data_IF_238161798423
#
_entry.id   IF_238161798423
#
_cell.length_a   1.000
_cell.length_b   1.000
_cell.length_c   1.000
_cell.angle_alpha   90.00
_cell.angle_beta   90.00
_cell.angle_gamma   90.00
#
_symmetry.space_group_name_H-M   'P 1'
#
loop_
_entity.id
_entity.type
_entity.pdbx_description
1 polymer ?
#
# COMPACT_ATOMS: atom_id res chain seq x y z
N UNK A 1 14.41 26.22 -11.51
CA UNK A 1 14.79 26.27 -10.45
C UNK A 1 14.23 24.72 -9.57
N UNK A 2 15.38 23.51 -9.78
CA UNK A 2 15.00 22.18 -9.32
C UNK A 2 14.47 22.52 -7.89
N UNK A 3 13.19 22.08 -7.59
CA UNK A 3 12.79 21.72 -6.36
C UNK A 3 13.68 20.30 -5.80
N UNK A 4 14.39 20.71 -5.23
CA UNK A 4 15.32 19.57 -4.03
C UNK A 4 14.11 18.42 -3.25
N UNK A 5 13.13 18.04 -3.66
CA UNK A 5 12.66 16.92 -2.98
C UNK A 5 13.05 16.02 -2.18
N UNK A 6 12.97 16.72 -0.74
CA UNK A 6 13.10 15.73 0.26
C UNK A 6 12.63 14.81 0.09
N UNK A 7 13.40 13.87 0.51
CA UNK A 7 12.94 12.43 0.69
C UNK A 7 11.60 12.05 1.53
N UNK A 8 10.21 11.66 1.47
CA UNK A 8 9.15 11.51 2.04
C UNK A 8 9.50 10.65 3.76
N UNK A 9 9.55 11.71 4.74
CA UNK A 9 10.11 10.75 5.80
C UNK A 9 8.89 9.63 6.14
N UNK A 10 9.30 8.57 7.06
CA UNK A 10 8.23 7.45 6.92
C UNK A 10 7.59 8.09 7.95
N UNK A 11 6.29 7.38 8.26
CA UNK A 11 5.04 7.51 9.26
C UNK A 11 5.83 6.94 10.39
N UNK A 12 5.62 7.66 11.53
CA UNK A 12 5.36 7.03 13.17
C UNK A 12 4.20 6.20 13.60
N UNK A 13 4.41 4.99 12.59
CA UNK A 13 3.27 4.03 13.42
C UNK A 13 3.92 2.94 14.14
N UNK A 14 3.89 2.95 15.50
CA UNK A 14 3.86 2.42 16.17
C UNK A 14 2.73 0.91 16.88
N UNK A 15 3.33 -0.35 16.94
CA UNK A 15 2.57 -1.39 17.37
C UNK A 15 2.03 -0.95 18.74
N UNK A 16 0.66 -1.49 18.83
CA UNK A 16 -0.02 -1.21 19.89
C UNK A 16 0.74 -2.55 21.22
N UNK A 17 0.81 -1.99 22.31
CA UNK A 17 0.85 -2.59 23.39
C UNK A 17 -0.31 -3.44 24.00
N UNK A 18 -0.23 -4.71 23.68
CA UNK A 18 -1.31 -5.39 24.45
C UNK A 18 -0.65 -7.10 24.59
N UNK A 19 -1.91 -7.39 25.59
CA UNK A 19 -1.78 -8.54 26.43
C UNK A 19 -1.73 -9.40 25.24
N UNK A 20 -1.31 -10.46 25.37
CA UNK A 20 -0.74 -11.88 24.64
C UNK A 20 -1.78 -12.48 24.08
N UNK A 21 -2.98 -12.44 24.72
CA UNK A 21 -4.44 -13.33 24.69
C UNK A 21 -4.92 -13.16 22.99
N UNK A 22 -5.11 -14.06 22.36
CA UNK A 22 -6.03 -13.53 21.16
C UNK A 22 -7.06 -13.37 21.48
N UNK A 23 -7.95 -12.86 20.61
CA UNK A 23 -9.05 -12.93 20.80
C UNK A 23 -10.01 -12.98 19.65
N UNK A 24 -10.93 -14.74 19.60
CA UNK A 24 -11.74 -14.81 18.03
C UNK A 24 -12.59 -13.55 18.08
N UNK A 25 -12.90 -13.10 16.64
CA UNK A 25 -13.80 -12.07 15.92
C UNK A 25 -15.00 -12.57 15.85
N UNK A 26 -15.17 -14.04 16.33
CA UNK A 26 -16.32 -14.63 15.85
C UNK A 26 -17.57 -14.14 16.99
N UNK A 27 -18.30 -13.27 15.61
CA UNK A 27 -19.77 -13.00 16.50
C UNK A 27 -20.09 -11.49 16.02
N UNK A 28 -19.24 -10.73 15.62
CA UNK A 28 -19.54 -9.42 16.15
C UNK A 28 -19.57 -8.98 14.67
N UNK A 29 -20.21 -8.94 13.55
CA UNK A 29 -20.51 -8.03 12.55
C UNK A 29 -20.64 -6.66 12.93
N UNK A 30 -20.22 -5.54 12.54
CA UNK A 30 -20.27 -4.10 13.04
C UNK A 30 -20.05 -4.47 14.44
N UNK A 31 -18.75 -4.62 14.79
CA UNK A 31 -18.60 -4.37 16.33
C UNK A 31 -17.23 -3.84 16.52
N UNK A 32 -17.21 -2.58 17.68
CA UNK A 32 -15.84 -1.90 18.17
C UNK A 32 -14.76 -3.02 18.94
N UNK A 33 -13.70 -2.42 18.07
CA UNK A 33 -12.82 -3.60 19.31
C UNK A 33 -11.76 -3.01 18.93
N UNK A 34 -11.32 -2.59 20.81
CA UNK A 34 -10.60 -1.61 21.27
C UNK A 34 -9.64 -2.32 21.97
N UNK A 35 -7.87 -2.35 21.68
CA UNK A 35 -7.09 -2.93 22.57
C UNK A 35 -7.06 -4.61 22.39
N UNK A 36 -7.16 -5.22 21.24
CA UNK A 36 -7.77 -6.87 21.71
C UNK A 36 -6.08 -6.77 20.45
N UNK A 37 -5.84 -8.38 20.42
CA UNK A 37 -5.51 -9.02 19.46
C UNK A 37 -6.98 -9.80 19.07
N UNK A 38 -6.34 -10.08 17.79
CA UNK A 38 -7.75 -10.26 17.08
C UNK A 38 -7.06 -11.36 15.65
N UNK A 39 -7.87 -12.60 15.82
CA UNK A 39 -7.29 -13.50 14.52
C UNK A 39 -7.83 -12.92 13.22
N UNK A 40 -7.29 -13.03 12.27
CA UNK A 40 -8.34 -12.70 11.39
C UNK A 40 -9.17 -13.41 10.98
N UNK A 41 -10.54 -13.02 10.72
CA UNK A 41 -11.59 -13.79 9.83
C UNK A 41 -11.93 -13.35 8.65
N UNK A 42 -12.99 -14.29 8.11
CA UNK A 42 -13.58 -13.72 6.64
C UNK A 42 -14.10 -12.59 6.59
N UNK A 43 -15.26 -12.52 7.56
CA UNK A 43 -16.02 -11.17 7.22
C UNK A 43 -15.62 -9.97 8.48
N UNK A 44 -15.23 -9.31 8.29
CA UNK A 44 -14.56 -7.63 9.44
C UNK A 44 -15.16 -6.18 8.38
N UNK A 45 -15.87 -7.00 7.74
CA UNK A 45 -16.13 -5.36 6.46
C UNK A 45 -17.54 -4.51 7.75
N UNK A 46 -17.07 -2.88 7.45
CA UNK A 46 -17.25 -2.24 8.14
C UNK A 46 -17.44 -2.01 9.70
N UNK A 47 -16.49 -2.63 10.35
CA UNK A 47 -15.79 -3.23 11.57
C UNK A 47 -14.71 -1.86 12.20
N UNK A 48 -14.99 -1.76 13.27
CA UNK A 48 -14.12 -0.47 14.02
C UNK A 48 -12.71 -0.81 14.65
N UNK A 49 -11.70 -0.65 14.23
CA UNK A 49 -10.35 -1.34 14.98
C UNK A 49 -9.45 -0.05 15.95
N UNK A 50 -9.57 0.05 16.49
CA UNK A 50 -8.70 1.08 17.57
C UNK A 50 -7.80 0.10 18.78
N UNK A 51 -6.48 0.06 18.44
CA UNK A 51 -5.93 -0.13 19.18
C UNK A 51 -5.29 -1.31 18.94
N UNK A 52 -5.49 -2.00 17.48
CA UNK A 52 -5.34 -3.72 18.08
C UNK A 52 -4.47 -4.31 16.76
N UNK A 53 -3.94 -5.61 17.13
CA UNK A 53 -3.42 -6.58 16.20
C UNK A 53 -4.09 -7.05 15.95
N UNK A 54 -4.13 -7.63 14.75
CA UNK A 54 -4.75 -8.26 13.85
C UNK A 54 -3.48 -9.66 13.19
N UNK A 55 -4.13 -10.77 13.23
CA UNK A 55 -3.15 -11.82 13.08
C UNK A 55 -3.93 -13.10 12.15
N UNK A 56 -2.84 -14.14 11.52
CA UNK A 56 -3.41 -14.99 11.20
C UNK A 56 -3.51 -15.46 9.56
N UNK A 57 -4.46 -16.05 9.52
CA UNK A 57 -4.73 -17.66 8.05
C UNK A 57 -6.03 -17.46 7.71
N UNK A 58 -6.29 -16.88 6.55
CA UNK A 58 -7.98 -17.16 5.96
C UNK A 58 -7.74 -17.43 4.76
N UNK A 59 -9.20 -18.13 4.38
CA UNK A 59 -9.24 -18.04 2.94
C UNK A 59 -9.35 -16.74 2.01
N UNK A 60 -9.91 -15.73 2.89
CA UNK A 60 -10.01 -14.22 2.61
C UNK A 60 -10.61 -13.48 3.83
N UNK A 61 -9.71 -12.36 3.93
CA UNK A 61 -10.10 -11.60 4.79
C UNK A 61 -11.09 -9.65 3.89
N UNK A 62 -12.52 -9.58 4.74
CA UNK A 62 -13.19 -8.73 4.38
C UNK A 62 -12.51 -7.56 5.39
N UNK A 63 -12.45 -6.44 5.12
CA UNK A 63 -12.32 -5.28 5.54
C UNK A 63 -12.79 -3.81 5.35
N UNK A 64 -13.69 -4.11 4.21
CA UNK A 64 -14.30 -3.07 3.15
C UNK A 64 -14.97 -2.59 3.69
N UNK A 65 -14.81 -0.91 3.93
CA UNK A 65 -15.49 0.16 4.51
C UNK A 65 -15.20 -0.28 6.27
N UNK A 66 -14.04 -0.79 6.68
CA UNK A 66 -13.33 -0.45 7.89
C UNK A 66 -12.77 0.80 8.34
N UNK A 67 -13.23 0.92 9.98
CA UNK A 67 -12.31 2.04 10.27
C UNK A 67 -11.24 1.78 11.61
N UNK A 68 -9.94 1.68 10.69
CA UNK A 68 -8.33 1.34 11.15
C UNK A 68 -8.06 2.40 12.19
N UNK A 69 -8.11 2.55 13.31
CA UNK A 69 -7.08 2.93 13.96
C UNK A 69 -5.79 2.63 14.68
N UNK A 70 -4.70 3.17 14.29
CA UNK A 70 -3.88 2.48 14.90
C UNK A 70 -3.55 1.03 15.67
N UNK A 71 -3.45 0.60 14.24
CA UNK A 71 -3.51 -0.97 13.92
C UNK A 71 -2.42 -1.50 13.29
N UNK A 72 -1.98 -2.80 13.33
CA UNK A 72 -1.62 -3.63 13.30
C UNK A 72 -1.83 -5.09 12.63
N UNK A 73 -1.34 -5.32 11.51
CA UNK A 73 -1.73 -6.45 10.57
C UNK A 73 -0.54 -7.39 10.94
N UNK A 74 -0.09 -8.24 11.20
CA UNK A 74 0.74 -9.36 11.62
C UNK A 74 1.03 -11.00 10.73
N UNK A 75 1.86 -10.68 9.77
CA UNK A 75 2.46 -12.23 9.15
C UNK A 75 0.98 -12.73 8.92
N UNK A 76 -0.11 -11.81 8.16
CA UNK A 76 -1.25 -12.23 7.45
C UNK A 76 -0.91 -13.36 6.04
N UNK A 77 -1.52 -14.59 6.32
CA UNK A 77 -1.70 -15.26 4.99
C UNK A 77 -2.97 -15.41 4.63
N UNK A 78 -3.23 -14.67 3.10
CA UNK A 78 -4.50 -15.22 2.53
C UNK A 78 -4.78 -14.40 1.07
N UNK A 79 -4.97 -15.26 0.71
CA UNK A 79 -4.99 -14.85 -1.32
C UNK A 79 -5.85 -13.10 -0.92
N UNK A 80 -6.69 -12.90 -0.26
CA UNK A 80 -7.31 -11.73 -0.26
C UNK A 80 -7.21 -11.12 0.25
N UNK A 81 -6.70 -9.68 0.97
CA UNK A 81 -6.93 -8.72 2.22
C UNK A 81 -7.78 -7.73 1.72
N UNK A 82 -9.03 -7.44 1.56
CA UNK A 82 -9.60 -6.30 1.32
C UNK A 82 -9.79 -5.00 2.16
N UNK A 83 -9.30 -3.98 1.95
CA UNK A 83 -9.66 -2.82 2.85
C UNK A 83 -9.94 -1.66 2.11
N UNK A 84 -10.66 -2.32 0.73
CA UNK A 84 -11.58 -1.53 -0.49
C UNK A 84 -12.15 0.01 0.49
N UNK A 85 -12.32 1.10 0.31
CA UNK A 85 -13.05 1.94 0.56
C UNK A 85 -12.77 2.45 2.47
N UNK A 86 -12.16 1.56 2.89
CA UNK A 86 -11.48 1.60 4.30
C UNK A 86 -11.01 3.21 4.84
N UNK A 87 -11.52 3.39 5.81
CA UNK A 87 -10.76 5.24 6.78
C UNK A 87 -9.65 4.40 7.40
N UNK A 88 -8.69 4.67 6.94
CA UNK A 88 -7.17 4.26 7.68
C UNK A 88 -6.16 5.64 8.40
N UNK A 89 -6.13 5.33 9.73
CA UNK A 89 -5.05 6.31 10.32
C UNK A 89 -3.97 5.46 11.14
N UNK A 90 -2.73 5.28 10.78
CA UNK A 90 -1.85 4.89 11.51
C UNK A 90 -2.12 3.33 11.45
N UNK A 91 -2.05 2.63 10.04
CA UNK A 91 -1.56 1.19 10.04
C UNK A 91 -0.26 0.44 9.62
N UNK A 92 0.01 -0.46 10.56
CA UNK A 92 1.20 -1.29 9.68
C UNK A 92 1.14 -2.52 9.13
N UNK A 93 1.59 -3.05 8.43
CA UNK A 93 1.22 -4.39 8.16
C UNK A 93 2.18 -4.76 8.17
N UNK A 94 3.04 -6.14 8.67
CA UNK A 94 4.27 -6.52 8.69
C UNK A 94 4.16 -7.72 8.63
N UNK A 95 5.48 -8.19 7.77
CA UNK A 95 5.00 -9.60 6.80
C UNK A 95 4.35 -10.71 6.36
N UNK A 96 4.30 -11.58 6.08
CA UNK A 96 3.04 -12.59 5.25
C UNK A 96 3.02 -12.19 4.08
N UNK A 97 2.05 -13.23 3.96
CA UNK A 97 1.99 -13.14 1.90
C UNK A 97 0.47 -13.31 2.09
N UNK A 98 0.23 -12.14 1.00
CA UNK A 98 -0.93 -11.35 0.55
C UNK A 98 -0.94 -11.85 -0.99
N UNK A 99 -2.31 -12.69 -1.59
CA UNK A 99 -2.14 -12.65 -3.24
C UNK A 99 -2.45 -11.33 -3.26
N UNK A 100 -3.28 -11.16 -3.22
CA UNK A 100 -4.69 -9.41 -3.17
C UNK A 100 -4.73 -8.75 -2.38
N UNK A 101 -3.74 -7.70 -1.74
CA UNK A 101 -3.75 -6.40 -1.07
C UNK A 101 -4.64 -5.31 -1.39
N UNK A 102 -5.84 -5.19 -0.94
CA UNK A 102 -6.90 -4.47 -1.71
C UNK A 102 -7.06 -2.92 -1.45
N UNK A 103 -6.68 -1.66 -1.44
CA UNK A 103 -6.63 -0.57 -0.84
C UNK A 103 -7.90 0.34 -1.81
N UNK A 104 -8.57 -0.16 -2.76
CA UNK A 104 -9.41 0.46 -3.76
C UNK A 104 -10.19 1.33 -3.02
N UNK A 105 -10.67 2.66 -3.45
CA UNK A 105 -11.31 4.05 -2.61
C UNK A 105 -10.74 4.17 -1.27
N UNK A 106 -9.53 3.29 -0.46
CA UNK A 106 -9.29 4.13 0.70
C UNK A 106 -8.96 5.03 1.04
N UNK A 107 -9.34 5.51 2.54
CA UNK A 107 -8.82 6.83 2.72
C UNK A 107 -7.54 6.95 3.76
N UNK A 108 -6.38 6.79 3.43
CA UNK A 108 -4.72 6.18 4.09
C UNK A 108 -4.38 7.48 4.56
N UNK A 109 -4.13 7.73 5.95
CA UNK A 109 -2.93 8.57 6.20
C UNK A 109 -2.04 7.91 7.59
N UNK A 110 -1.10 7.92 7.16
CA UNK A 110 -0.36 6.77 7.75
C UNK A 110 -0.12 5.73 7.56
N UNK A 111 0.50 4.76 6.26
CA UNK A 111 0.74 3.31 5.73
C UNK A 111 2.08 3.05 6.35
N UNK A 112 2.42 1.95 6.70
CA UNK A 112 3.70 0.94 6.95
C UNK A 112 3.55 -0.34 6.02
N UNK A 113 3.73 -0.29 5.55
CA UNK A 113 3.86 -2.15 4.76
C UNK A 113 5.42 -2.42 4.45
N UNK A 114 6.26 -3.75 5.55
CA UNK A 114 7.22 -3.95 5.29
C UNK A 114 7.03 -5.17 5.25
N UNK A 115 8.44 -6.00 5.00
CA UNK A 115 8.55 -7.41 4.88
C UNK A 115 7.66 -8.20 4.02
N UNK A 116 6.48 -7.64 3.51
CA UNK A 116 5.27 -8.44 2.97
C UNK A 116 5.62 -9.14 1.38
N UNK A 117 4.77 -10.33 1.46
CA UNK A 117 5.11 -11.06 -0.47
C UNK A 117 3.71 -10.47 -0.47
N UNK A 118 3.37 -9.74 -1.71
CA UNK A 118 2.24 -8.92 -2.05
C UNK A 118 1.95 -9.40 -3.68
N UNK A 119 1.06 -10.38 -4.33
CA UNK A 119 0.95 -10.43 -5.63
C UNK A 119 0.42 -9.67 -6.40
N UNK A 120 -0.95 -9.16 -5.70
CA UNK A 120 -1.61 -7.84 -6.26
C UNK A 120 -1.45 -6.82 -5.42
N UNK A 121 -0.82 -4.99 -5.51
CA UNK A 121 -1.33 -4.37 -4.19
C UNK A 121 -2.03 -3.13 -5.60
N UNK A 122 -3.13 -2.90 -5.09
CA UNK A 122 -4.61 -2.45 -5.84
C UNK A 122 -4.44 -1.09 -4.64
N UNK A 123 -4.46 0.30 -5.15
CA UNK A 123 -4.21 1.54 -4.54
C UNK A 123 -5.46 2.19 -5.61
N UNK A 124 -6.14 1.65 -6.69
CA UNK A 124 -7.28 2.24 -7.26
C UNK A 124 -7.91 2.75 -6.80
N UNK A 125 -7.68 4.90 -6.94
CA UNK A 125 -8.77 5.75 -6.76
C UNK A 125 -8.10 5.67 -4.98
N UNK A 126 -7.32 4.83 -4.61
CA UNK A 126 -7.31 5.34 -3.13
C UNK A 126 -6.92 6.87 -2.70
N UNK A 127 -6.84 7.59 -1.86
CA UNK A 127 -6.19 8.54 -1.51
C UNK A 127 -5.27 8.17 -0.13
N UNK A 128 -3.65 8.20 -0.77
CA UNK A 128 -3.01 7.95 0.55
C UNK A 128 -2.08 9.35 0.68
N UNK A 129 -1.62 9.29 1.89
CA UNK A 129 -0.40 10.16 2.67
C UNK A 129 0.31 9.68 3.35
N UNK A 130 1.83 10.10 3.52
CA UNK A 130 2.31 10.03 4.74
C UNK A 130 2.17 8.16 4.64
N UNK A 131 3.13 7.70 3.37
CA UNK A 131 2.91 5.90 3.87
C UNK A 131 4.28 5.73 3.09
N UNK A 132 5.07 4.11 3.47
CA UNK A 132 5.77 3.76 3.58
C UNK A 132 5.85 2.37 2.97
N UNK A 133 6.64 1.95 2.08
CA UNK A 133 6.39 0.18 1.06
C UNK A 133 7.66 -0.02 1.45
N UNK A 134 8.50 -1.15 2.38
CA UNK A 134 9.49 -1.35 2.51
C UNK A 134 9.55 -2.50 2.57
N UNK A 135 10.68 -3.05 1.88
CA UNK A 135 11.55 -4.50 1.68
C UNK A 135 10.55 -5.48 1.31
N UNK A 136 9.61 -5.02 0.70
CA UNK A 136 9.05 -5.54 0.00
C UNK A 136 8.74 -6.34 -1.43
N UNK A 137 8.42 -7.61 -1.70
CA UNK A 137 8.63 -7.96 -3.15
C UNK A 137 6.72 -8.21 -4.01
N UNK A 138 6.41 -7.70 -4.57
CA UNK A 138 5.45 -7.08 -4.82
C UNK A 138 5.50 -7.50 -6.89
N UNK A 139 4.00 -7.97 -7.27
CA UNK A 139 4.14 -8.58 -8.51
C UNK A 139 3.54 -7.16 -9.32
N UNK A 140 2.50 -6.83 -8.96
CA UNK A 140 1.66 -5.85 -9.49
C UNK A 140 1.48 -4.74 -8.59
N UNK A 141 1.54 -3.58 -9.39
CA UNK A 141 1.06 -2.32 -8.35
C UNK A 141 0.52 -1.36 -8.85
N UNK A 142 -0.66 -1.54 -8.27
CA UNK A 142 -2.20 -0.93 -9.21
C UNK A 142 -2.63 0.50 -8.87
N UNK A 143 -2.39 1.81 -9.37
CA UNK A 143 -2.33 3.07 -8.84
C UNK A 143 -3.39 4.02 -10.02
N UNK A 144 -4.33 3.22 -10.60
CA UNK A 144 -5.28 3.94 -11.61
C UNK A 144 -5.86 5.03 -10.86
N UNK A 145 -5.90 6.35 -11.41
CA UNK A 145 -6.87 7.48 -10.74
C UNK A 145 -6.39 7.79 -9.28
N UNK A 146 -5.50 6.91 -8.94
CA UNK A 146 -5.01 7.33 -6.99
C UNK A 146 -4.50 8.80 -6.99
N UNK A 147 -4.53 9.57 -5.48
CA UNK A 147 -4.21 10.55 -5.04
C UNK A 147 -3.43 10.66 -4.01
N UNK A 148 -1.69 10.39 -4.21
CA UNK A 148 -0.91 9.76 -3.37
C UNK A 148 -0.23 11.23 -3.11
N UNK A 149 0.34 11.35 -1.59
CA UNK A 149 1.22 12.79 -1.04
C UNK A 149 1.99 12.05 0.16
N UNK A 150 3.61 12.94 -0.52
CA UNK A 150 4.49 11.91 0.33
C UNK A 150 3.78 10.34 0.78
N UNK A 151 4.22 9.51 -0.46
CA UNK A 151 4.68 7.96 0.27
C UNK A 151 5.90 7.72 -0.60
N UNK A 152 6.48 6.74 -0.10
CA UNK A 152 8.09 6.17 -0.37
C UNK A 152 7.96 4.77 -0.35
N UNK A 153 8.55 4.36 -1.53
CA UNK A 153 9.12 3.34 -2.06
C UNK A 153 10.75 2.59 -1.38
N UNK A 154 10.87 1.91 -0.65
CA UNK A 154 12.26 1.35 -0.21
C UNK A 154 12.72 0.11 -0.29
N UNK A 155 13.33 -0.57 -0.98
CA UNK A 155 14.27 -1.74 -1.38
C UNK A 155 12.86 -2.62 -1.51
N UNK A 156 12.19 -2.31 -2.57
CA UNK A 156 10.94 -3.44 -3.30
C UNK A 156 11.18 -3.07 -4.83
N UNK A 157 10.25 -4.54 -5.38
CA UNK A 157 10.51 -5.09 -6.61
C UNK A 157 9.26 -5.35 -6.63
N UNK A 158 8.86 -4.80 -8.14
CA UNK A 158 7.90 -5.23 -9.20
C UNK A 158 7.94 -5.66 -10.13
N UNK A 159 6.86 -6.34 -10.88
CA UNK A 159 6.87 -6.91 -12.22
C UNK A 159 6.25 -5.56 -12.85
N UNK A 160 5.04 -4.82 -12.55
CA UNK A 160 4.56 -3.82 -13.27
C UNK A 160 3.97 -2.80 -12.15
N UNK A 161 3.89 -1.59 -12.75
CA UNK A 161 3.49 -0.69 -12.11
C UNK A 161 2.27 0.37 -13.17
N UNK A 162 0.87 0.30 -12.27
CA UNK A 162 0.00 1.28 -13.86
C UNK A 162 -0.65 2.28 -12.89
N UNK A 163 -0.09 3.26 -13.37
CA UNK A 163 0.03 4.82 -13.03
C UNK A 163 -1.11 5.48 -13.93
N UNK A 164 -2.01 4.94 -14.57
CA UNK A 164 -2.93 6.03 -15.27
C UNK A 164 -3.97 6.66 -14.90
N UNK A 165 -3.79 7.86 -14.65
CA UNK A 165 -4.50 8.74 -14.12
C UNK A 165 -4.30 9.25 -12.63
N UNK A 166 -2.60 8.47 -12.16
CA UNK A 166 -1.95 8.89 -10.85
C UNK A 166 -2.02 10.36 -10.45
N UNK A 167 -2.41 10.87 -9.38
CA UNK A 167 -1.85 12.25 -9.24
C UNK A 167 -1.22 12.38 -7.68
N UNK A 168 0.23 12.46 -8.37
CA UNK A 168 1.40 12.37 -7.15
C UNK A 168 1.68 13.76 -6.62
N UNK A 169 2.17 13.57 -5.15
CA UNK A 169 2.86 14.82 -4.82
C UNK A 169 3.58 14.25 -4.07
N UNK A 170 5.07 14.49 -4.15
CA UNK A 170 6.10 14.01 -3.66
C UNK A 170 5.89 12.37 -3.36
N UNK A 171 5.88 11.48 -4.51
CA UNK A 171 5.88 10.15 -4.21
C UNK A 171 7.47 9.75 -4.81
N UNK A 172 8.04 8.81 -4.04
CA UNK A 172 9.28 8.57 -3.94
C UNK A 172 9.14 6.86 -4.80
N UNK A 173 9.92 6.99 -5.95
CA UNK A 173 10.07 5.42 -6.38
C UNK A 173 11.44 4.86 -6.82
N UNK A 174 12.46 5.78 -6.06
CA UNK A 174 13.72 5.47 -5.96
C UNK A 174 14.26 4.15 -5.52
N UNK A 175 13.27 3.65 -4.93
CA UNK A 175 13.89 2.19 -3.75
C UNK A 175 12.71 1.28 -4.62
N UNK A 176 11.79 1.77 -5.56
CA UNK A 176 11.19 0.54 -6.58
C UNK A 176 11.70 -0.03 -7.80
N UNK A 177 12.49 -1.61 -7.54
CA UNK A 177 12.73 -2.17 -9.31
C UNK A 177 11.71 -2.64 -10.08
N UNK A 178 11.27 -1.81 -10.79
CA UNK A 178 9.98 -2.20 -11.13
C UNK A 178 10.43 -2.57 -12.87
N UNK A 179 9.93 -3.62 -13.38
CA UNK A 179 10.25 -4.11 -14.82
C UNK A 179 9.38 -2.82 -15.96
N UNK A 180 8.41 -2.66 -15.03
CA UNK A 180 7.55 -1.62 -16.21
C UNK A 180 6.34 -0.66 -15.49
N UNK A 181 6.48 0.32 -16.13
CA UNK A 181 5.04 1.08 -16.07
C UNK A 181 3.92 1.41 -17.42
N UNK A 182 2.93 1.58 -17.29
CA UNK A 182 1.92 1.24 -17.76
C UNK A 182 1.52 2.94 -18.64
N UNK A 183 1.92 4.01 -17.74
CA UNK A 183 1.85 5.19 -18.27
C UNK A 183 2.89 6.42 -17.52
N UNK A 184 3.65 6.40 -18.56
CA UNK A 184 4.90 7.50 -17.75
C UNK A 184 4.73 8.24 -17.85
N UNK A 185 3.55 8.78 -18.51
CA UNK A 185 3.03 10.48 -18.26
C UNK A 185 2.40 10.83 -16.87
N UNK A 186 1.88 9.92 -16.45
CA UNK A 186 1.50 10.14 -14.95
C UNK A 186 2.27 10.00 -13.94
N UNK A 187 3.61 10.21 -14.19
CA UNK A 187 4.46 10.10 -13.38
C UNK A 187 5.20 11.50 -13.01
N UNK A 188 4.51 12.31 -13.05
CA UNK A 188 4.47 14.00 -12.60
C UNK A 188 4.60 14.04 -10.83
N UNK A 189 5.10 14.45 -10.50
CA UNK A 189 5.13 14.81 -8.88
C UNK A 189 5.83 13.48 -8.28
N UNK A 190 6.43 12.62 -8.95
CA UNK A 190 7.45 11.81 -8.51
C UNK A 190 8.71 11.59 -8.36
N UNK A 191 9.49 11.48 -8.08
CA UNK A 191 10.65 11.37 -8.08
C UNK A 191 11.80 9.61 -8.23
N UNK A 192 12.63 9.79 -9.38
CA UNK A 192 13.33 8.61 -9.59
C UNK A 192 14.59 8.38 -9.81
N UNK A 193 15.39 7.59 -9.65
CA UNK A 193 16.85 7.58 -9.91
C UNK A 193 17.46 8.02 -11.49
N UNK A 194 18.15 8.23 -11.93
CA UNK A 194 18.89 8.66 -13.35
C UNK A 194 19.02 7.02 -14.04
N UNK A 195 18.85 6.20 -13.54
CA UNK A 195 19.43 5.05 -14.02
C UNK A 195 17.40 4.48 -14.55
N UNK A 196 16.93 4.78 -13.32
CA UNK A 196 15.17 4.39 -14.04
C UNK A 196 14.93 5.05 -14.93
N UNK A 197 15.30 6.56 -15.04
CA UNK A 197 15.08 7.05 -16.38
C UNK A 197 15.36 7.06 -17.65
N UNK A 198 17.10 6.37 -17.19
CA UNK A 198 17.50 5.76 -19.06
C UNK A 198 16.59 4.84 -19.27
N UNK A 199 16.32 3.45 -18.52
CA UNK A 199 15.63 2.32 -18.74
C UNK A 199 14.12 2.60 -19.21
N UNK A 200 13.74 4.05 -18.83
CA UNK A 200 12.17 4.24 -19.39
C UNK A 200 12.31 5.56 -20.21
N UNK A 201 13.82 5.61 -21.04
CA UNK A 201 13.46 6.65 -21.59
C UNK A 201 12.80 6.37 -23.53
N UNK A 202 12.84 5.03 -23.61
CA UNK A 202 11.85 4.72 -24.96
C UNK A 202 10.49 4.62 -24.88
N UNK A 203 10.42 4.31 -23.34
CA UNK A 203 8.53 4.74 -23.06
C UNK A 203 7.99 6.29 -23.16
N UNK A 204 9.06 7.07 -22.52
CA UNK A 204 9.20 8.52 -22.25
C UNK A 204 9.39 9.32 -23.74
N UNK A 205 10.19 8.74 -24.82
CA UNK A 205 10.20 9.09 -25.61
C UNK A 205 8.56 8.28 -27.10
N UNK A 206 8.36 7.63 -27.14
CA UNK A 206 7.07 6.81 -27.11
C UNK A 206 5.80 7.75 -26.82
N UNK A 207 5.77 8.07 -25.18
CA UNK A 207 4.60 8.82 -25.22
C UNK A 207 5.24 10.41 -25.22
N UNK A 208 5.80 10.74 -25.41
CA UNK A 208 5.93 12.14 -26.55
C UNK A 208 5.80 12.34 -27.97
N UNK A 209 5.82 11.05 -28.78
CA UNK A 209 5.81 10.63 -29.96
C UNK A 209 6.85 10.83 -30.69
N UNK A 210 7.77 10.62 -29.83
CA UNK A 210 8.82 10.08 -30.91
C UNK A 210 9.35 7.97 -31.23
N UNK A 211 9.25 8.18 -32.18
CA UNK A 211 9.40 6.76 -32.83
C UNK A 211 11.46 6.85 -32.88
N UNK A 212 11.34 5.89 -32.26
CA UNK A 212 12.93 5.38 -32.39
C UNK A 212 13.15 4.11 -32.99
N UNK A 213 14.39 4.52 -34.33
CA UNK A 213 14.81 3.81 -35.33
C UNK A 213 16.17 3.44 -34.90
N UNK A 214 17.00 2.18 -34.76
CA UNK A 214 18.73 2.04 -34.77
C UNK A 214 18.81 1.79 -36.25
#
# INVERSE_FOLDING_TARGET
>A
MARTTERPQPPRVSPPDLPEQLDDATGHRHGDHIGQRIRLTEDLAHAQFEQCSLSGAADRVDLTGATLLDVEIVEARTPVLSLKDATIRRLRITGGRIGTLDLSGAHVAELIVEHARIDYLSLAAAKIQDSLIADCTLATVDLPAATVTRVRFERCSADEVDTRGLRADALDLRGLDALSFLDVTALRGTTLTARQVELLAPVFARAAGIDIQD
#
